data_IF_578570923696
#
_entry.id   IF_578570923696
#
_cell.length_a   1.000
_cell.length_b   1.000
_cell.length_c   1.000
_cell.angle_alpha   90.00
_cell.angle_beta   90.00
_cell.angle_gamma   90.00
#
_symmetry.space_group_name_H-M   'P 1'
#
loop_
_entity.id
_entity.type
_entity.pdbx_description
1 polymer ?
#
# COMPACT_ATOMS: atom_id res chain seq x y z
N UNK A 1 -4.67 -5.75 -1.12
CA UNK A 1 -5.87 -5.33 -0.30
C UNK A 1 -6.99 -4.84 -1.32
N UNK A 2 -7.96 -4.60 -1.73
CA UNK A 2 -8.93 -3.84 -2.73
C UNK A 2 -9.90 -3.07 -1.60
N UNK A 3 -9.91 -1.45 -1.91
CA UNK A 3 -10.91 -1.17 -1.03
C UNK A 3 -11.33 -0.21 -1.85
N UNK A 4 -13.11 -0.32 -1.78
CA UNK A 4 -14.16 0.24 -2.66
C UNK A 4 -14.49 1.91 -1.76
N UNK A 5 -14.36 2.46 -2.54
CA UNK A 5 -15.10 4.28 -1.99
C UNK A 5 -17.24 4.03 -2.80
N UNK A 6 -17.89 4.31 -1.96
CA UNK A 6 -19.12 3.91 -2.48
C UNK A 6 -19.81 5.22 -2.74
N UNK A 7 -18.81 6.33 -2.96
CA UNK A 7 -19.33 7.67 -3.51
C UNK A 7 -18.41 7.98 -4.64
N UNK A 8 -19.01 9.28 -5.18
CA UNK A 8 -18.50 9.64 -6.50
C UNK A 8 -17.30 10.54 -5.60
N UNK A 9 -16.43 10.84 -6.32
CA UNK A 9 -15.32 11.72 -5.71
C UNK A 9 -15.30 12.41 -6.93
N UNK A 10 -15.11 14.16 -6.24
CA UNK A 10 -14.52 15.15 -7.21
C UNK A 10 -13.37 15.49 -6.96
N UNK A 11 -12.70 15.93 -7.87
CA UNK A 11 -11.00 16.03 -7.96
C UNK A 11 -11.32 18.45 -8.40
N UNK A 12 -10.14 18.86 -7.54
CA UNK A 12 -10.74 20.11 -7.35
C UNK A 12 -8.90 20.35 -7.56
N UNK A 13 -8.86 21.69 -8.49
CA UNK A 13 -7.27 22.63 -8.42
C UNK A 13 -7.14 23.28 -7.39
N UNK A 14 -5.73 24.07 -7.00
CA UNK A 14 -5.68 24.67 -5.77
C UNK A 14 -6.60 26.30 -5.92
N UNK A 15 -7.31 26.60 -7.18
CA UNK A 15 -7.95 27.28 -7.46
C UNK A 15 -9.90 27.20 -6.78
N UNK A 16 -9.89 25.52 -6.07
CA UNK A 16 -11.35 24.61 -5.93
C UNK A 16 -12.42 25.14 -7.10
N UNK A 17 -11.35 25.00 -8.38
CA UNK A 17 -12.12 24.23 -9.98
C UNK A 17 -12.31 23.31 -9.81
N UNK A 18 -13.52 22.43 -10.30
CA UNK A 18 -13.84 21.07 -10.68
C UNK A 18 -13.36 20.77 -11.83
N UNK A 19 -12.49 19.69 -11.98
CA UNK A 19 -11.09 19.22 -12.40
C UNK A 19 -11.81 17.86 -12.84
N UNK A 20 -12.53 16.98 -12.26
CA UNK A 20 -12.89 15.66 -12.61
C UNK A 20 -13.68 15.17 -11.50
N UNK A 21 -14.70 13.90 -12.19
CA UNK A 21 -15.13 13.21 -11.32
C UNK A 21 -15.27 11.96 -11.73
N UNK A 22 -14.82 11.12 -10.18
CA UNK A 22 -14.19 9.68 -10.32
C UNK A 22 -15.38 8.82 -9.51
N UNK A 23 -16.63 8.30 -10.27
CA UNK A 23 -17.69 7.43 -9.83
C UNK A 23 -16.82 6.14 -9.26
N UNK A 24 -17.56 6.18 -7.69
CA UNK A 24 -17.24 4.49 -7.01
C UNK A 24 -15.84 3.83 -7.34
N UNK A 25 -14.61 4.88 -7.11
CA UNK A 25 -13.01 4.53 -7.51
C UNK A 25 -13.06 3.06 -6.35
N UNK A 26 -12.06 2.10 -6.90
CA UNK A 26 -11.08 0.95 -6.16
C UNK A 26 -9.97 1.48 -6.12
N UNK A 27 -9.72 1.79 -5.18
CA UNK A 27 -8.24 1.73 -4.88
C UNK A 27 -7.30 -0.02 -4.86
N UNK A 28 -6.80 -0.15 -5.38
CA UNK A 28 -5.61 -1.50 -5.64
C UNK A 28 -4.20 -0.97 -4.66
N UNK A 29 -4.89 -1.47 -3.34
CA UNK A 29 -3.33 -1.67 -2.64
C UNK A 29 -2.46 -2.67 -2.85
N UNK A 30 -1.18 -2.59 -2.89
CA UNK A 30 -0.11 -3.91 -2.71
C UNK A 30 0.33 -3.56 -1.25
N UNK A 31 -0.12 -4.82 -0.47
CA UNK A 31 0.23 -5.07 0.77
C UNK A 31 0.52 -6.06 0.31
N UNK A 32 2.07 -5.74 1.55
CA UNK A 32 2.83 -6.83 1.69
C UNK A 32 2.31 -8.19 2.71
N UNK A 33 2.67 -8.99 2.18
CA UNK A 33 1.71 -10.20 2.47
C UNK A 33 2.49 -10.71 3.72
N UNK A 34 3.27 -10.30 3.98
CA UNK A 34 4.51 -11.14 5.53
C UNK A 34 4.80 -12.27 4.62
N UNK A 35 4.97 -12.71 3.34
CA UNK A 35 5.96 -13.03 2.99
C UNK A 35 7.55 -12.88 2.18
N UNK A 36 8.78 -13.33 2.37
CA UNK A 36 10.05 -12.70 1.97
C UNK A 36 10.71 -13.63 1.45
N UNK A 37 11.16 -13.51 0.22
CA UNK A 37 12.34 -14.37 -0.63
C UNK A 37 13.62 -13.37 -0.42
N UNK A 38 14.62 -14.34 0.13
CA UNK A 38 15.47 -13.61 0.72
C UNK A 38 16.88 -14.95 0.21
N UNK A 39 17.93 -14.07 -0.19
CA UNK A 39 19.23 -14.99 -0.63
C UNK A 39 19.73 -15.14 0.54
N UNK A 40 20.18 -16.79 0.62
CA UNK A 40 20.52 -17.74 1.95
C UNK A 40 22.08 -16.38 2.22
N UNK A 41 22.40 -16.03 1.65
CA UNK A 41 23.66 -15.29 2.30
C UNK A 41 23.02 -13.89 3.39
N UNK A 42 21.64 -13.72 3.81
CA UNK A 42 21.22 -12.95 4.74
C UNK A 42 21.31 -13.47 6.02
N UNK A 43 21.34 -14.94 6.13
CA UNK A 43 21.20 -15.61 7.81
C UNK A 43 22.27 -14.81 8.11
N UNK A 44 23.48 -14.49 7.44
CA UNK A 44 24.58 -14.43 7.71
C UNK A 44 24.49 -13.09 8.65
N UNK A 45 23.87 -12.44 8.66
CA UNK A 45 23.25 -11.19 9.43
C UNK A 45 21.74 -11.26 10.35
N UNK A 46 21.77 -12.48 10.67
CA UNK A 46 20.71 -13.00 12.25
C UNK A 46 21.47 -13.85 13.15
N UNK A 47 21.13 -13.29 14.25
CA UNK A 47 21.61 -13.35 15.65
C UNK A 47 21.17 -14.51 16.02
N UNK A 48 21.55 -15.92 16.31
CA UNK A 48 21.07 -16.90 16.77
C UNK A 48 20.24 -16.71 17.91
N UNK A 49 19.26 -16.65 18.08
CA UNK A 49 17.79 -16.81 19.33
C UNK A 49 17.66 -15.05 19.63
N UNK A 50 17.80 -14.53 18.39
CA UNK A 50 17.31 -12.74 18.60
C UNK A 50 15.56 -12.88 17.56
N UNK A 51 14.84 -12.50 18.42
CA UNK A 51 14.03 -11.96 18.32
C UNK A 51 14.03 -10.58 16.94
N UNK A 52 13.73 -10.69 15.31
CA UNK A 52 13.98 -10.22 14.52
C UNK A 52 12.59 -9.57 13.89
N UNK A 53 11.54 -8.52 15.04
CA UNK A 53 10.03 -8.28 14.77
C UNK A 53 10.65 -6.64 14.07
N UNK A 54 9.49 -6.05 13.18
CA UNK A 54 9.32 -4.63 12.86
C UNK A 54 8.37 -4.36 14.73
#
# INVERSE_FOLDING_TARGET
RRQQINYGIIESDDNSRVTAYIEKPVHHYQVSMGVYVLEPSVLTHIAPGEYLDL
#
